data_IF_022323934777
#
_entry.id   IF_022323934777
#
_cell.length_a   1.000
_cell.length_b   1.000
_cell.length_c   1.000
_cell.angle_alpha   90.00
_cell.angle_beta   90.00
_cell.angle_gamma   90.00
#
_symmetry.space_group_name_H-M   'P 1'
#
loop_
_entity.id
_entity.type
_entity.pdbx_description
1 polymer ?
#
# COMPACT_ATOMS: atom_id res chain seq x y z
N UNK A 1 12.09 6.63 8.24
CA UNK A 1 11.23 6.55 8.66
C UNK A 1 11.08 4.74 8.38
N UNK A 2 11.01 3.95 9.87
CA UNK A 2 10.44 2.71 9.46
C UNK A 2 9.10 1.88 9.08
N UNK A 3 8.34 3.19 8.72
CA UNK A 3 7.09 2.70 7.99
C UNK A 3 7.18 2.40 6.51
N UNK A 4 8.13 3.32 6.11
CA UNK A 4 8.39 3.84 4.52
C UNK A 4 9.05 2.15 3.94
N UNK A 5 10.04 1.53 4.86
CA UNK A 5 10.58 0.27 4.70
C UNK A 5 9.89 -0.95 4.86
N UNK A 6 8.78 -0.18 5.87
CA UNK A 6 7.58 -1.51 5.47
C UNK A 6 7.13 -1.86 4.67
N UNK A 7 6.75 -1.03 4.15
CA UNK A 7 5.49 -0.64 3.07
C UNK A 7 6.36 -1.13 1.59
N UNK A 8 7.66 -0.86 1.44
CA UNK A 8 8.56 -0.65 0.22
C UNK A 8 8.61 -2.72 0.36
N UNK A 9 8.94 -3.31 1.74
CA UNK A 9 8.94 -4.59 1.89
C UNK A 9 8.04 -5.43 1.54
N UNK A 10 6.82 -5.00 1.91
CA UNK A 10 5.22 -5.29 1.89
C UNK A 10 4.78 -5.17 0.30
N UNK A 11 5.84 -4.35 -0.66
CA UNK A 11 5.48 -4.21 -1.63
C UNK A 11 6.29 -5.20 -2.38
N UNK A 12 7.37 -5.41 -2.70
CA UNK A 12 8.45 -6.30 -2.96
C UNK A 12 7.92 -8.09 -2.55
N UNK A 13 7.07 -8.72 -1.45
CA UNK A 13 6.30 -9.56 -1.23
C UNK A 13 5.12 -9.83 -1.84
N UNK A 14 4.59 -8.80 -2.46
CA UNK A 14 3.21 -8.71 -3.25
C UNK A 14 3.49 -9.15 -4.40
N UNK A 15 4.57 -8.22 -4.95
CA UNK A 15 4.81 -8.73 -6.40
C UNK A 15 5.26 -10.08 -6.37
N UNK A 16 6.09 -10.91 -5.06
CA UNK A 16 6.35 -11.99 -5.52
C UNK A 16 5.15 -13.14 -5.88
N UNK A 17 4.49 -12.70 -4.69
CA UNK A 17 3.09 -13.62 -4.95
C UNK A 17 2.41 -13.65 -6.12
N UNK A 18 2.09 -12.22 -6.29
CA UNK A 18 2.03 -12.11 -8.29
C UNK A 18 2.30 -12.75 -8.95
N UNK A 19 3.63 -13.06 -9.10
CA UNK A 19 4.70 -13.53 -10.23
C UNK A 19 4.75 -15.28 -9.91
N UNK A 20 4.78 -15.46 -8.68
CA UNK A 20 4.58 -16.52 -8.14
C UNK A 20 2.83 -17.40 -8.66
N UNK A 21 1.87 -16.43 -8.91
CA UNK A 21 0.53 -17.19 -9.39
C UNK A 21 0.66 -17.13 -11.03
N UNK A 22 1.30 -16.54 -11.85
CA UNK A 22 1.75 -16.04 -12.94
C UNK A 22 2.34 -17.14 -13.54
N UNK A 23 3.27 -17.60 -12.88
CA UNK A 23 4.22 -18.76 -12.80
C UNK A 23 3.91 -20.36 -12.76
N UNK A 24 2.62 -20.06 -12.33
CA UNK A 24 1.89 -21.57 -11.41
C UNK A 24 1.18 -22.48 -12.60
N UNK A 25 1.33 -23.33 -13.59
CA UNK A 25 0.71 -23.84 -14.66
C UNK A 25 -0.09 -24.40 -14.53
N UNK A 26 -0.41 -25.06 -13.22
CA UNK A 26 -1.57 -25.89 -12.38
C UNK A 26 -2.71 -25.09 -12.73
N UNK A 27 -2.98 -23.18 -12.20
CA UNK A 27 -4.30 -22.78 -12.09
C UNK A 27 -4.45 -22.14 -13.13
N UNK A 28 -5.75 -22.53 -13.77
CA UNK A 28 -6.14 -22.17 -15.28
C UNK A 28 -6.38 -20.72 -15.17
N UNK A 29 -6.44 -20.11 -16.46
CA UNK A 29 -6.39 -18.60 -16.59
C UNK A 29 -7.49 -17.75 -15.77
N UNK A 30 -8.42 -18.32 -16.18
CA UNK A 30 -9.50 -17.48 -15.51
C UNK A 30 -9.47 -17.29 -13.58
N UNK A 31 -9.06 -18.48 -13.37
CA UNK A 31 -8.96 -18.58 -12.12
C UNK A 31 -7.57 -17.63 -11.16
N UNK A 32 -6.54 -17.61 -12.08
CA UNK A 32 -5.47 -16.59 -12.24
C UNK A 32 -6.05 -15.24 -12.13
N UNK A 33 -7.10 -14.98 -12.48
CA UNK A 33 -7.57 -13.33 -12.68
C UNK A 33 -8.25 -13.32 -11.28
N UNK A 34 -8.79 -13.78 -10.71
CA UNK A 34 -9.55 -13.97 -9.10
C UNK A 34 -8.68 -14.04 -8.46
N UNK A 35 -7.88 -14.71 -8.24
CA UNK A 35 -6.44 -14.85 -7.38
C UNK A 35 -5.99 -13.49 -7.30
N UNK A 36 -5.34 -12.89 -8.29
CA UNK A 36 -4.59 -11.55 -8.89
C UNK A 36 -5.44 -10.60 -8.35
N UNK A 37 -6.70 -10.46 -8.97
CA UNK A 37 -7.17 -9.22 -8.65
C UNK A 37 -7.20 -8.15 -7.45
N UNK A 38 -7.44 -9.25 -5.92
CA UNK A 38 -7.43 -8.51 -4.85
C UNK A 38 -5.74 -8.20 -4.30
N UNK A 39 -5.14 -8.66 -4.46
CA UNK A 39 -3.07 -8.69 -4.64
C UNK A 39 -2.94 -7.18 -5.73
N UNK A 40 -3.37 -7.16 -6.82
CA UNK A 40 -3.19 -6.09 -7.25
C UNK A 40 -4.31 -4.86 -6.72
N UNK A 41 -5.78 -4.64 -6.41
CA UNK A 41 -6.10 -3.71 -5.06
C UNK A 41 -5.23 -3.23 -4.14
N UNK A 42 -4.71 -4.56 -3.72
CA UNK A 42 -3.71 -3.92 -2.16
C UNK A 42 -2.40 -3.56 -2.40
N UNK A 43 -2.06 -3.96 -3.79
CA UNK A 43 -0.63 -3.21 -4.10
C UNK A 43 -0.98 -1.73 -4.68
N UNK A 44 -1.93 -1.53 -5.01
CA UNK A 44 -2.13 -0.01 -5.12
C UNK A 44 -2.68 1.05 -3.84
N UNK A 45 -3.35 0.66 -3.00
CA UNK A 45 -3.20 0.99 -1.67
C UNK A 45 -1.74 1.26 -0.83
N UNK A 46 -1.01 0.70 -0.93
CA UNK A 46 0.15 0.50 -0.23
C UNK A 46 1.07 1.25 -1.35
N UNK A 47 0.94 1.10 -2.71
CA UNK A 47 1.90 2.59 -3.29
C UNK A 47 1.36 3.50 -3.12
N UNK A 48 0.09 4.15 -3.07
CA UNK A 48 -0.16 5.84 -2.84
C UNK A 48 -0.05 5.88 -1.39
N UNK A 49 0.18 4.89 -0.41
CA UNK A 49 0.64 5.01 0.91
C UNK A 49 1.88 5.35 1.05
N UNK A 50 2.93 4.60 0.56
CA UNK A 50 4.42 4.98 0.07
C UNK A 50 4.60 6.35 -0.05
N UNK A 51 3.65 6.77 -1.34
CA UNK A 51 3.68 8.11 -2.07
C UNK A 51 3.54 9.28 -1.10
N UNK A 52 1.92 8.78 -0.31
CA UNK A 52 2.05 10.08 0.71
C UNK A 52 3.02 10.19 2.18
N UNK A 53 3.44 9.01 2.21
CA UNK A 53 4.48 8.98 3.31
C UNK A 53 5.95 9.18 3.13
N UNK A 54 5.95 9.59 1.49
CA UNK A 54 7.36 10.01 1.24
C UNK A 54 6.86 11.50 1.07
N UNK A 55 5.71 11.67 0.94
CA UNK A 55 5.61 12.95 0.54
C UNK A 55 5.70 14.19 1.92
N UNK A 56 5.25 12.90 2.87
CA UNK A 56 5.12 14.03 4.22
C UNK A 56 6.50 14.07 5.08
N UNK A 57 7.44 13.02 4.62
CA UNK A 57 8.71 12.83 5.01
C UNK A 57 9.53 14.34 4.36
N UNK A 58 9.25 14.53 3.12
CA UNK A 58 9.73 15.48 2.16
C UNK A 58 8.95 16.86 3.20
N UNK A 59 8.18 17.04 2.93
CA UNK A 59 7.20 18.10 3.76
C UNK A 59 6.64 17.96 4.90
N UNK A 60 7.18 17.89 6.36
CA UNK A 60 7.06 17.77 7.62
C UNK A 60 5.65 18.79 7.94
N UNK A 61 4.81 18.06 8.51
CA UNK A 61 3.65 19.46 9.21
C UNK A 61 4.55 19.73 10.03
N UNK A 62 4.19 21.13 10.25
CA UNK A 62 4.47 22.29 11.35
C UNK A 62 4.40 21.62 12.70
N UNK A 63 4.91 22.19 13.71
CA UNK A 63 5.42 21.67 14.90
C UNK A 63 4.10 22.48 15.63
N UNK A 64 3.08 21.31 16.01
CA UNK A 64 2.38 21.68 16.86
C UNK A 64 0.63 22.03 15.74
N UNK A 65 1.09 21.74 14.73
CA UNK A 65 -0.44 22.10 13.64
C UNK A 65 -2.15 20.86 14.23
N UNK A 66 -2.76 21.28 14.91
CA UNK A 66 -3.70 20.75 15.17
C UNK A 66 -4.28 19.75 13.79
N UNK A 67 -4.52 17.99 14.25
CA UNK A 67 -5.12 17.64 12.99
C UNK A 67 -6.32 18.04 12.55
N UNK A 68 -6.63 18.59 11.28
CA UNK A 68 -7.92 19.07 10.65
C UNK A 68 -8.94 18.76 11.43
N UNK A 69 -9.15 17.34 11.62
CA UNK A 69 -10.68 16.52 12.25
C UNK A 69 -10.91 17.05 13.51
N UNK A 70 -9.68 17.54 15.06
CA UNK A 70 -10.28 18.54 15.90
C UNK A 70 -11.21 19.51 15.78
N UNK A 71 -11.16 19.46 14.09
CA UNK A 71 -12.34 21.39 14.24
C UNK A 71 -13.64 20.47 14.56
N UNK A 72 -13.85 19.78 13.86
CA UNK A 72 -14.86 18.93 14.11
C UNK A 72 -15.48 18.06 14.86
N UNK A 73 -15.06 17.52 15.76
CA UNK A 73 -15.07 17.09 17.06
C UNK A 73 -16.05 18.16 17.93
N UNK A 74 -17.39 18.12 18.01
CA UNK A 74 -18.15 18.77 19.06
C UNK A 74 -17.79 17.91 20.31
N UNK A 75 -16.86 18.82 21.13
CA UNK A 75 -16.83 18.03 22.55
C UNK A 75 -18.07 17.58 23.41
#
# INVERSE_FOLDING_TARGET
>A
MNSIKHIENALKELDKEVEEILLDWSIPLNEKDNLMLPKLQVKRVLTQTLDDLTYLKNNPPKLNQPCGISKHRED
#
